data_IF_276759332720
#
_entry.id   IF_276759332720
#
_cell.length_a   1.000
_cell.length_b   1.000
_cell.length_c   1.000
_cell.angle_alpha   90.00
_cell.angle_beta   90.00
_cell.angle_gamma   90.00
#
_symmetry.space_group_name_H-M   'P 1'
#
loop_
_entity.id
_entity.type
_entity.pdbx_description
1 polymer ?
#
# COMPACT_ATOMS: atom_id res chain seq x y z
N UNK A 1 2.74 17.30 -22.64
CA UNK A 1 3.62 17.78 -20.97
C UNK A 1 3.02 16.75 -19.99
N UNK A 2 3.93 15.91 -19.15
CA UNK A 2 4.45 15.13 -18.17
C UNK A 2 3.82 15.77 -17.09
N UNK A 3 3.01 14.90 -16.17
CA UNK A 3 2.85 15.64 -14.80
C UNK A 3 3.57 15.97 -13.67
N UNK A 4 4.41 17.05 -13.49
CA UNK A 4 5.72 16.86 -12.81
C UNK A 4 5.36 16.37 -11.33
N UNK A 5 5.26 14.85 -11.00
CA UNK A 5 4.95 14.40 -9.94
C UNK A 5 5.71 14.79 -8.59
N UNK A 6 7.34 15.02 -9.10
CA UNK A 6 7.88 15.12 -7.82
C UNK A 6 7.31 16.59 -7.20
N UNK A 7 7.32 17.82 -8.01
CA UNK A 7 6.87 19.18 -7.60
C UNK A 7 5.00 18.62 -6.56
N UNK A 8 3.84 17.60 -7.52
CA UNK A 8 2.61 17.61 -6.97
C UNK A 8 3.07 17.15 -5.47
N UNK A 9 3.98 16.08 -5.13
CA UNK A 9 4.29 15.18 -3.63
C UNK A 9 5.16 16.47 -2.62
N UNK A 10 5.92 17.01 -3.25
CA UNK A 10 6.84 18.02 -2.65
C UNK A 10 5.34 18.70 -1.87
N UNK A 11 4.45 19.56 -2.63
CA UNK A 11 3.36 20.46 -2.34
C UNK A 11 2.46 19.61 -1.16
N UNK A 12 2.10 17.82 -1.72
CA UNK A 12 1.12 17.43 -0.69
C UNK A 12 1.12 17.43 0.33
N UNK A 13 2.84 17.25 0.58
CA UNK A 13 3.53 16.57 1.87
C UNK A 13 3.75 17.95 2.84
N UNK A 14 3.86 18.85 2.48
CA UNK A 14 4.69 20.33 2.89
C UNK A 14 3.79 20.70 4.24
N UNK A 15 4.66 21.27 5.44
CA UNK A 15 4.10 21.29 6.50
C UNK A 15 3.96 20.00 7.58
N UNK A 16 4.00 18.73 7.05
CA UNK A 16 3.97 17.09 7.95
C UNK A 16 5.44 16.74 8.27
N UNK A 17 5.60 17.23 9.75
CA UNK A 17 7.13 16.88 10.27
C UNK A 17 7.42 15.01 10.28
N UNK A 18 8.78 15.07 9.06
CA UNK A 18 9.01 13.78 8.72
C UNK A 18 9.15 12.76 10.13
N UNK A 19 9.29 12.80 10.95
CA UNK A 19 9.82 12.38 12.38
C UNK A 19 8.36 12.36 12.85
N UNK A 20 6.98 12.39 12.71
CA UNK A 20 5.93 12.28 13.04
C UNK A 20 5.17 11.53 11.63
N UNK A 21 5.40 11.45 10.76
CA UNK A 21 5.20 10.60 9.45
C UNK A 21 6.11 8.97 9.56
N UNK A 22 7.34 8.73 9.98
CA UNK A 22 7.73 7.81 10.19
C UNK A 22 7.33 7.20 11.84
N UNK A 23 7.22 7.68 12.91
CA UNK A 23 6.29 7.34 13.74
C UNK A 23 5.17 6.82 13.71
N UNK A 24 4.22 7.07 12.95
CA UNK A 24 3.36 7.04 11.89
C UNK A 24 3.54 5.63 11.34
N UNK A 25 4.01 5.23 10.24
CA UNK A 25 4.31 4.33 9.49
C UNK A 25 5.03 3.11 10.47
N UNK A 26 5.56 3.21 11.54
CA UNK A 26 5.74 2.27 12.31
C UNK A 26 4.55 1.42 12.61
N UNK A 27 4.12 1.80 13.39
CA UNK A 27 2.59 1.49 13.57
C UNK A 27 2.00 1.08 12.88
N UNK A 28 1.20 1.50 11.44
CA UNK A 28 0.66 0.79 10.31
C UNK A 28 1.58 -0.24 9.62
N UNK A 29 3.00 -0.31 9.86
CA UNK A 29 4.08 -1.42 8.83
C UNK A 29 3.80 -2.81 10.29
N UNK A 30 3.82 -1.93 11.47
CA UNK A 30 4.06 -3.15 12.73
C UNK A 30 2.35 -4.29 12.40
N UNK A 31 1.42 -3.39 11.90
CA UNK A 31 -0.21 -3.71 11.93
C UNK A 31 -0.06 -4.84 10.67
N UNK A 32 0.09 -4.34 9.37
CA UNK A 32 0.23 -5.05 8.19
C UNK A 32 1.65 -6.36 7.95
N UNK A 33 2.34 -6.26 9.14
CA UNK A 33 2.79 -7.58 9.21
C UNK A 33 2.40 -8.09 10.05
N UNK A 34 1.60 -8.24 11.12
CA UNK A 34 0.76 -8.85 11.97
C UNK A 34 -0.16 -9.19 11.30
N UNK A 35 -0.62 -8.64 10.32
CA UNK A 35 -2.14 -9.12 9.53
C UNK A 35 -1.91 -10.19 9.02
N UNK A 36 -0.46 -9.98 7.90
CA UNK A 36 0.28 -10.86 7.00
C UNK A 36 0.70 -12.25 7.63
N UNK A 37 1.23 -12.12 8.76
CA UNK A 37 1.11 -13.63 9.29
C UNK A 37 -0.23 -14.04 9.99
N UNK A 38 -0.99 -13.90 10.21
CA UNK A 38 -2.32 -13.81 10.89
C UNK A 38 -3.46 -14.54 9.19
N UNK A 39 -3.01 -14.20 8.31
CA UNK A 39 -3.57 -14.53 7.30
C UNK A 39 -3.03 -15.30 6.13
N UNK A 40 -1.86 -15.91 7.11
CA UNK A 40 -0.79 -16.80 6.42
C UNK A 40 -1.02 -18.12 6.93
N UNK A 41 -2.25 -18.18 8.19
CA UNK A 41 -2.02 -19.25 9.46
C UNK A 41 -1.08 -19.32 10.43
N UNK A 42 -0.66 -18.02 10.36
CA UNK A 42 0.58 -17.98 11.80
C UNK A 42 2.27 -18.49 10.98
N UNK A 43 2.07 -18.59 9.64
CA UNK A 43 3.47 -18.67 8.94
C UNK A 43 3.95 -17.06 8.92
N UNK A 44 5.39 -17.02 9.07
CA UNK A 44 6.30 -16.12 9.19
C UNK A 44 6.55 -15.34 7.59
N UNK A 45 6.49 -14.47 7.65
CA UNK A 45 6.54 -13.53 6.43
C UNK A 45 8.64 -13.30 6.26
N UNK A 46 9.41 -13.36 6.05
CA UNK A 46 10.66 -13.68 5.23
C UNK A 46 10.86 -12.54 4.36
N UNK A 47 9.76 -11.81 3.03
CA UNK A 47 10.29 -10.92 2.31
C UNK A 47 9.04 -9.99 2.20
N UNK A 48 8.98 -9.16 1.62
CA UNK A 48 8.72 -8.04 1.54
C UNK A 48 8.93 -7.29 0.66
N UNK A 49 7.09 -6.77 -0.27
CA UNK A 49 7.64 -5.92 -1.53
C UNK A 49 6.72 -5.01 -1.67
N UNK A 50 7.24 -3.67 -1.84
CA UNK A 50 6.40 -2.41 -2.67
C UNK A 50 6.47 -2.12 -3.67
N UNK A 51 6.35 -2.65 -4.67
CA UNK A 51 5.77 -2.12 -6.04
C UNK A 51 6.10 -0.70 -6.63
N UNK A 52 5.46 0.02 -5.73
CA UNK A 52 5.45 1.56 -5.89
C UNK A 52 5.99 2.24 -4.62
N UNK A 53 7.24 2.42 -4.01
CA UNK A 53 7.88 2.71 -2.32
C UNK A 53 7.73 3.83 -2.34
N UNK A 54 7.59 4.75 -3.09
CA UNK A 54 7.74 6.19 -3.32
C UNK A 54 9.56 6.47 -2.19
N UNK A 55 8.44 7.29 -1.00
CA UNK A 55 9.75 7.55 -0.65
C UNK A 55 10.11 6.48 0.77
N UNK A 56 9.62 5.67 0.55
CA UNK A 56 9.76 4.08 1.36
C UNK A 56 8.92 3.74 3.07
N UNK A 57 8.01 5.00 3.27
CA UNK A 57 7.54 4.83 4.73
C UNK A 57 7.41 3.56 5.34
N UNK A 58 6.80 2.82 3.74
CA UNK A 58 6.31 1.42 4.70
C UNK A 58 7.62 0.40 4.76
N UNK A 59 8.19 0.69 3.68
CA UNK A 59 9.49 -0.35 3.92
C UNK A 59 10.20 0.19 5.14
N UNK A 60 10.41 1.03 5.15
CA UNK A 60 11.75 1.62 6.37
C UNK A 60 10.87 1.23 7.52
N UNK A 61 9.56 0.90 7.90
CA UNK A 61 8.76 0.77 8.97
C UNK A 61 8.96 -0.75 9.22
N UNK A 62 9.48 -1.81 8.30
CA UNK A 62 9.94 -2.96 8.12
C UNK A 62 11.25 -3.34 8.59
N UNK A 63 12.26 -2.50 8.85
CA UNK A 63 13.69 -2.66 8.98
C UNK A 63 13.75 -3.02 10.15
N UNK A 64 15.02 -3.79 10.08
CA UNK A 64 15.28 -4.48 11.46
C UNK A 64 14.58 -5.76 11.98
N UNK A 65 13.98 -6.32 11.19
CA UNK A 65 12.96 -7.54 11.13
C UNK A 65 13.62 -8.62 10.99
N UNK A 66 14.66 -8.99 10.29
CA UNK A 66 15.18 -9.74 9.74
C UNK A 66 14.10 -10.64 8.25
N UNK A 67 13.81 -9.48 7.55
CA UNK A 67 12.98 -9.34 7.15
C UNK A 67 14.27 -9.32 5.22
N UNK A 68 13.61 -10.05 4.24
CA UNK A 68 14.13 -9.24 2.19
C UNK A 68 13.13 -8.30 2.03
N UNK A 69 14.06 -6.77 2.16
CA UNK A 69 12.64 -5.70 1.86
C UNK A 69 13.34 -5.24 0.22
N UNK A 70 12.52 -5.52 -0.56
CA UNK A 70 12.43 -5.05 -2.13
C UNK A 70 11.12 -3.91 -2.40
N UNK A 71 11.74 -2.92 -2.77
CA UNK A 71 11.16 -1.56 -3.18
C UNK A 71 11.40 -1.65 -4.80
N UNK A 72 10.03 -0.90 -5.75
CA UNK A 72 9.99 -0.19 -6.91
C UNK A 72 10.07 1.04 -6.91
N UNK A 73 10.01 1.63 -7.82
CA UNK A 73 9.45 2.67 -8.11
C UNK A 73 10.22 3.53 -9.49
N UNK A 74 9.18 4.19 -9.95
CA UNK A 74 9.53 5.01 -11.49
C UNK A 74 10.57 6.28 -11.19
N UNK A 75 10.45 6.53 -9.87
CA UNK A 75 11.67 7.71 -9.61
C UNK A 75 12.60 7.28 -9.42
N UNK A 76 13.88 7.89 -9.13
CA UNK A 76 15.00 7.49 -8.18
C UNK A 76 15.14 7.06 -7.01
N UNK A 77 15.85 6.38 -6.74
CA UNK A 77 15.76 5.95 -5.28
C UNK A 77 16.01 7.13 -4.33
N UNK A 78 14.74 7.52 -3.17
CA UNK A 78 14.89 8.14 -2.40
C UNK A 78 15.92 8.13 -1.21
N UNK A 79 16.53 9.22 -0.58
CA UNK A 79 17.81 9.24 0.08
C UNK A 79 17.33 9.46 1.46
N UNK A 80 15.91 8.80 1.32
CA UNK A 80 15.29 8.90 3.08
C UNK A 80 15.11 6.89 2.91
N UNK A 81 14.95 6.12 2.23
CA UNK A 81 14.92 4.72 1.92
C UNK A 81 16.09 4.21 2.56
N UNK A 82 15.73 3.25 3.41
CA UNK A 82 17.10 2.53 4.19
C UNK A 82 17.87 1.72 3.12
N UNK A 83 19.00 1.79 3.60
CA UNK A 83 20.33 0.81 2.84
C UNK A 83 19.89 -0.87 2.39
N UNK A 84 18.93 -1.10 3.72
CA UNK A 84 18.54 -2.47 4.24
C UNK A 84 17.71 -2.88 2.63
N UNK A 85 16.78 -1.63 1.64
CA UNK A 85 16.06 -2.44 1.10
C UNK A 85 16.66 -2.48 -0.23
N UNK A 86 16.59 -3.64 -1.03
CA UNK A 86 17.17 -3.54 -2.44
C UNK A 86 15.72 -2.86 -3.37
N UNK A 87 16.71 -1.94 -4.17
CA UNK A 87 15.51 -0.99 -4.87
C UNK A 87 15.89 -0.46 -6.12
N UNK A 88 14.43 -1.26 -7.08
CA UNK A 88 14.77 -1.37 -8.44
C UNK A 88 13.79 0.16 -9.38
N UNK A 89 14.77 0.56 -9.64
CA UNK A 89 14.13 1.59 -10.67
C UNK A 89 13.26 1.18 -11.96
N UNK A 90 11.81 1.49 -11.83
CA UNK A 90 12.00 1.59 -13.53
C UNK A 90 10.49 0.94 -12.88
N UNK A 91 9.37 0.84 -14.27
CA UNK A 91 7.68 -0.01 -14.39
C UNK A 91 8.40 -1.29 -13.53
N UNK A 92 7.60 -1.57 -12.70
CA UNK A 92 7.42 -2.54 -12.48
C UNK A 92 6.54 -3.83 -12.93
N UNK A 93 5.99 -3.72 -13.82
CA UNK A 93 5.67 -4.69 -14.99
C UNK A 93 6.96 -5.15 -16.02
N UNK A 94 7.75 -4.27 -15.75
CA UNK A 94 9.02 -5.00 -16.75
C UNK A 94 10.15 -5.21 -15.69
N UNK A 95 10.22 -5.08 -14.74
CA UNK A 95 11.15 -5.22 -13.92
C UNK A 95 11.92 -7.07 -13.42
N UNK A 96 12.79 -7.48 -13.62
CA UNK A 96 13.27 -8.49 -13.16
C UNK A 96 13.35 -8.80 -11.93
N UNK A 97 12.83 -9.48 -11.23
CA UNK A 97 12.68 -9.93 -9.79
C UNK A 97 13.22 -10.86 -9.19
N UNK A 98 14.72 -11.11 -8.83
CA UNK A 98 15.58 -12.17 -8.15
C UNK A 98 14.98 -13.11 -7.84
N UNK A 99 13.58 -12.85 -6.59
CA UNK A 99 12.97 -13.42 -6.13
C UNK A 99 11.38 -13.20 -6.03
N UNK A 100 10.69 -14.33 -4.99
CA UNK A 100 9.06 -13.90 -5.04
C UNK A 100 9.52 -13.66 -3.32
N UNK A 101 7.59 -12.87 -3.35
CA UNK A 101 7.84 -12.36 -1.70
C UNK A 101 6.69 -12.82 -1.02
N UNK A 102 6.49 -12.90 0.01
CA UNK A 102 5.73 -13.50 1.29
C UNK A 102 4.78 -12.44 1.23
N UNK A 103 4.85 -11.17 1.10
CA UNK A 103 3.96 -10.25 1.63
C UNK A 103 4.14 -8.61 0.01
N UNK A 104 3.02 -9.06 -0.81
CA UNK A 104 3.28 -7.46 -1.42
C UNK A 104 2.15 -6.42 -0.72
N UNK A 105 3.17 -5.28 -0.34
CA UNK A 105 2.03 -4.25 -0.10
C UNK A 105 1.95 -2.83 -1.19
N UNK A 106 1.17 -2.61 -1.67
CA UNK A 106 0.05 -1.67 -2.16
C UNK A 106 -0.33 -0.49 -2.03
N UNK A 107 -0.26 0.57 -1.97
CA UNK A 107 -0.82 1.70 -0.99
C UNK A 107 -0.62 2.96 -1.95
N UNK A 108 -1.76 3.35 -2.22
CA UNK A 108 -2.05 4.06 -2.71
C UNK A 108 -1.78 4.25 -4.37
N UNK A 109 -2.04 3.61 -5.16
CA UNK A 109 -1.40 3.09 -6.49
C UNK A 109 -2.31 2.72 -7.17
N UNK A 110 -3.14 2.36 -7.29
CA UNK A 110 -4.53 1.67 -7.78
C UNK A 110 -4.87 2.48 -8.72
N UNK A 111 -4.93 4.12 -7.86
CA UNK A 111 -5.94 5.03 -8.46
C UNK A 111 -5.19 5.96 -9.54
N UNK A 112 -3.98 5.82 -9.64
CA UNK A 112 -3.24 6.42 -10.69
C UNK A 112 -2.64 5.86 -11.65
N UNK A 113 -3.45 4.06 -12.05
CA UNK A 113 -3.03 3.62 -13.21
C UNK A 113 -3.87 4.33 -13.97
N UNK A 114 -3.71 4.29 -15.69
CA UNK A 114 -4.10 4.77 -16.34
C UNK A 114 -5.36 4.42 -16.62
N UNK A 115 -5.89 3.03 -16.51
CA UNK A 115 -6.84 2.23 -17.28
C UNK A 115 -7.29 1.02 -16.05
N UNK A 116 -8.33 0.63 -16.50
CA UNK A 116 -8.61 -0.38 -15.86
C UNK A 116 -8.30 -1.60 -16.21
N UNK A 117 -7.73 -1.76 -17.36
CA UNK A 117 -6.74 -3.00 -18.36
C UNK A 117 -5.32 -2.99 -17.49
N UNK A 118 -4.98 -1.80 -17.28
CA UNK A 118 -3.61 -1.63 -16.42
C UNK A 118 -3.43 -2.19 -14.84
N UNK A 119 -4.60 -2.11 -14.25
CA UNK A 119 -4.81 -2.56 -12.76
C UNK A 119 -4.81 -3.99 -12.64
N UNK A 120 -4.90 -4.64 -14.08
CA UNK A 120 -5.38 -6.05 -14.03
C UNK A 120 -4.05 -6.63 -14.71
N UNK A 121 -3.29 -5.55 -15.51
CA UNK A 121 -1.74 -6.48 -15.76
C UNK A 121 -0.66 -6.11 -14.78
N UNK A 122 -0.84 -5.16 -13.84
CA UNK A 122 -0.29 -5.08 -12.44
C UNK A 122 -0.75 -6.21 -11.23
N UNK A 123 -2.25 -6.51 -11.64
CA UNK A 123 -2.02 -7.15 -10.19
C UNK A 123 -1.62 -8.60 -10.60
N UNK A 124 -2.11 -9.16 -12.03
CA UNK A 124 -1.29 -10.30 -12.64
C UNK A 124 0.01 -10.38 -12.45
N UNK A 125 1.18 -9.46 -12.40
CA UNK A 125 2.56 -8.83 -12.16
C UNK A 125 2.29 -9.20 -10.68
N UNK A 126 1.58 -8.56 -10.12
CA UNK A 126 1.91 -9.08 -8.26
C UNK A 126 1.44 -10.41 -7.95
N UNK A 127 0.30 -11.27 -8.80
CA UNK A 127 0.33 -12.35 -8.31
C UNK A 127 1.71 -13.63 -9.01
N UNK A 128 2.62 -13.19 -9.67
CA UNK A 128 3.34 -13.83 -10.21
C UNK A 128 4.69 -13.57 -9.13
N UNK A 129 4.62 -12.47 -9.09
CA UNK A 129 6.01 -12.08 -7.71
C UNK A 129 5.56 -13.00 -6.58
N UNK A 130 4.65 -13.25 -6.36
CA UNK A 130 3.89 -13.83 -4.74
C UNK A 130 4.85 -15.03 -4.80
N UNK A 131 5.50 -15.61 -3.58
CA UNK A 131 5.47 -16.90 -2.97
C UNK A 131 4.72 -17.76 -2.80
N UNK A 132 4.82 -18.98 -2.75
CA UNK A 132 3.79 -19.83 -2.51
C UNK A 132 3.16 -19.42 -1.37
N UNK A 133 1.73 -19.30 -1.47
CA UNK A 133 1.18 -19.32 0.09
C UNK A 133 1.47 -17.74 0.45
N UNK A 134 1.73 -16.51 -0.52
CA UNK A 134 2.14 -15.04 -0.15
C UNK A 134 1.02 -14.71 -0.51
N UNK A 135 1.02 -12.90 0.19
CA UNK A 135 -0.29 -12.51 0.26
C UNK A 135 0.25 -10.78 -0.41
N UNK A 136 -0.88 -10.58 -0.84
CA UNK A 136 -1.07 -9.22 -1.50
C UNK A 136 -1.88 -8.68 -0.32
N UNK A 137 -1.57 -6.62 0.17
CA UNK A 137 -2.18 -6.16 0.84
C UNK A 137 -2.65 -4.81 0.41
N UNK A 138 -3.59 -4.72 -0.13
CA UNK A 138 -4.02 -3.10 -0.91
C UNK A 138 -4.62 -2.15 0.12
N UNK A 139 -3.84 -1.09 -0.12
CA UNK A 139 -4.59 -0.13 0.71
C UNK A 139 -4.71 1.03 -0.36
N UNK A 140 -6.10 1.80 -0.45
CA UNK A 140 -5.79 2.68 -1.38
C UNK A 140 -7.88 3.67 -0.81
N UNK A 141 -7.63 4.51 -1.06
CA UNK A 141 -8.95 5.96 -1.07
C UNK A 141 -9.89 4.93 -1.71
N UNK A 142 -10.94 5.03 -0.71
CA UNK A 142 -12.44 4.50 -1.21
C UNK A 142 -13.46 5.70 -1.77
N UNK A 143 -13.39 5.53 -2.47
CA UNK A 143 -14.46 6.76 -3.82
C UNK A 143 -15.64 6.99 -3.13
N UNK A 144 -16.38 5.89 -2.12
CA UNK A 144 -17.62 5.44 -1.68
C UNK A 144 -18.00 6.51 -0.33
N UNK A 145 -16.31 6.77 0.69
CA UNK A 145 -16.16 7.64 1.39
C UNK A 145 -15.36 9.05 1.61
N UNK A 146 -14.83 9.19 0.43
CA UNK A 146 -14.47 10.28 0.12
C UNK A 146 -14.46 11.09 -1.26
N UNK A 147 -15.72 11.24 -1.78
CA UNK A 147 -15.76 11.51 -3.27
C UNK A 147 -15.84 12.53 -3.50
N UNK A 148 -16.49 13.58 -2.10
CA UNK A 148 -15.89 15.02 -2.24
C UNK A 148 -14.72 15.49 -2.24
N UNK A 149 -13.40 15.11 -1.98
CA UNK A 149 -12.47 15.23 -2.27
C UNK A 149 -11.88 14.00 -2.74
N UNK A 150 -11.72 13.40 -3.14
CA UNK A 150 -11.15 12.18 -4.42
C UNK A 150 -10.31 12.68 -5.67
N UNK A 151 -10.97 13.33 -5.77
CA UNK A 151 -10.42 14.39 -7.38
C UNK A 151 -9.66 15.44 -7.14
N UNK A 152 -9.49 16.32 -5.65
CA UNK A 152 -8.88 16.99 -5.00
C UNK A 152 -7.38 16.81 -5.26
N UNK A 153 -6.81 15.26 -5.55
CA UNK A 153 -5.78 14.58 -5.86
C UNK A 153 -5.23 14.66 -7.73
N UNK A 154 -4.42 15.90 -8.05
CA UNK A 154 -4.21 15.70 -9.46
C UNK A 154 -3.54 14.60 -10.62
N UNK A 155 -3.03 14.01 -9.94
CA UNK A 155 -2.72 12.73 -9.87
C UNK A 155 -3.79 11.14 -10.47
N UNK A 156 -5.06 11.53 -9.50
CA UNK A 156 -6.07 10.48 -9.83
C UNK A 156 -6.58 10.23 -10.86
N UNK A 157 -6.31 8.89 -11.69
CA UNK A 157 -6.95 8.70 -12.96
C UNK A 157 -8.27 7.64 -12.18
N UNK A 158 -8.27 6.71 -11.34
CA UNK A 158 -9.44 6.01 -12.03
C UNK A 158 -10.17 5.82 -10.22
N UNK A 159 -11.51 6.12 -10.72
CA UNK A 159 -12.52 6.03 -9.32
C UNK A 159 -12.49 4.95 -8.71
N UNK A 160 -11.86 4.33 -7.74
CA UNK A 160 -11.90 3.01 -7.59
C UNK A 160 -12.78 2.90 -5.85
N UNK A 161 -13.61 2.23 -5.58
CA UNK A 161 -14.08 1.41 -4.10
C UNK A 161 -13.29 -0.03 -3.98
N UNK A 162 -13.56 0.02 -2.78
CA UNK A 162 -13.21 -1.51 -2.06
C UNK A 162 -14.34 -2.55 -3.51
N UNK A 163 -15.05 -2.09 -3.40
CA UNK A 163 -16.17 -3.07 -4.66
C UNK A 163 -15.20 -3.45 -5.91
N UNK A 164 -15.03 -2.11 -6.45
CA UNK A 164 -14.59 -2.47 -8.04
C UNK A 164 -12.81 -2.91 -7.30
N UNK A 165 -12.34 -2.95 -6.33
CA UNK A 165 -10.74 -3.72 -6.63
C UNK A 165 -10.76 -5.09 -6.07
N UNK A 166 -12.17 -5.67 -5.32
CA UNK A 166 -12.75 -7.11 -5.62
C UNK A 166 -13.26 -7.89 -6.75
N UNK A 167 -13.43 -6.96 -7.54
CA UNK A 167 -13.69 -7.64 -9.00
C UNK A 167 -12.32 -7.32 -9.74
N UNK A 168 -11.37 -6.34 -9.73
CA UNK A 168 -10.20 -6.70 -10.41
C UNK A 168 -9.67 -7.82 -9.83
N UNK A 169 -9.79 -7.65 -8.29
CA UNK A 169 -8.78 -9.13 -7.69
C UNK A 169 -9.70 -10.47 -8.39
N UNK A 170 -10.52 -10.85 -8.25
CA UNK A 170 -11.19 -11.92 -8.67
C UNK A 170 -11.14 -12.14 -10.14
N UNK A 171 -11.06 -11.09 -11.15
CA UNK A 171 -10.80 -11.42 -12.61
C UNK A 171 -8.96 -11.87 -12.83
N UNK A 172 -8.08 -11.32 -11.79
CA UNK A 172 -6.93 -12.01 -11.79
C UNK A 172 -6.97 -13.37 -11.20
N UNK A 173 -7.48 -13.41 -10.63
CA UNK A 173 -7.59 -14.90 -9.83
C UNK A 173 -6.90 -15.30 -8.33
N UNK A 174 -7.42 -13.58 -8.26
CA UNK A 174 -6.63 -13.73 -6.63
C UNK A 174 -8.07 -13.60 -5.73
N UNK A 175 -8.02 -14.45 -4.97
CA UNK A 175 -8.96 -14.85 -3.12
C UNK A 175 -8.70 -14.18 -2.12
N UNK A 176 -10.16 -13.35 -1.94
CA UNK A 176 -10.11 -12.37 -1.02
C UNK A 176 -10.24 -12.93 0.35
N UNK A 177 -9.00 -12.61 1.09
CA UNK A 177 -9.37 -13.20 2.25
C UNK A 177 -9.81 -12.61 3.54
N UNK A 178 -9.29 -11.21 3.35
CA UNK A 178 -9.86 -9.79 4.36
C UNK A 178 -10.40 -8.91 3.38
N UNK A 179 -11.05 -7.98 4.04
CA UNK A 179 -11.76 -7.11 3.41
C UNK A 179 -12.18 -5.86 4.64
N UNK A 180 -11.73 -4.45 4.31
CA UNK A 180 -12.02 -3.73 5.74
C UNK A 180 -12.50 -2.61 3.82
N UNK A 181 -13.83 -2.06 3.90
CA UNK A 181 -14.18 -0.99 3.26
C UNK A 181 -13.56 0.29 3.74
N UNK A 182 -13.72 0.55 5.23
CA UNK A 182 -12.81 1.80 6.09
C UNK A 182 -11.73 1.05 6.66
N UNK A 183 -10.58 1.93 6.93
CA UNK A 183 -9.35 1.66 7.52
C UNK A 183 -8.60 2.80 7.79
N UNK A 184 -8.20 3.52 7.27
CA UNK A 184 -7.16 4.71 7.58
C UNK A 184 -8.22 5.97 6.96
N UNK A 185 -7.94 6.92 7.60
CA UNK A 185 -8.58 8.49 7.50
C UNK A 185 -8.27 9.03 6.34
N UNK A 186 -8.21 9.42 5.08
CA UNK A 186 -8.03 9.71 3.55
C UNK A 186 -6.80 10.24 3.76
N UNK A 187 -6.18 11.09 4.65
CA UNK A 187 -5.13 12.14 4.23
C UNK A 187 -3.91 12.04 5.46
N UNK A 188 -2.82 12.54 5.52
CA UNK A 188 -2.31 13.28 7.04
C UNK A 188 -2.74 14.64 7.02
N UNK A 189 -3.39 15.55 6.03
CA UNK A 189 -3.84 16.65 6.46
C UNK A 189 -5.43 16.92 6.48
N UNK A 190 -6.24 15.36 7.40
CA UNK A 190 -7.25 15.28 7.68
C UNK A 190 -7.24 16.11 9.24
N UNK A 191 -8.34 16.35 9.55
CA UNK A 191 -9.09 17.30 11.04
C UNK A 191 -8.52 16.40 12.46
N UNK A 192 -8.16 15.09 11.70
CA UNK A 192 -7.98 14.28 12.95
C UNK A 192 -6.56 14.57 13.38
N UNK A 193 -6.18 14.36 14.41
CA UNK A 193 -4.29 14.78 15.36
C UNK A 193 -4.13 13.24 14.76
N UNK A 194 -3.01 14.06 13.95
CA UNK A 194 -1.93 12.44 13.38
C UNK A 194 -0.89 12.36 14.63
N UNK A 195 -0.84 12.16 15.78
CA UNK A 195 0.12 11.84 16.78
C UNK A 195 -0.21 10.35 16.88
N UNK A 196 1.08 10.39 16.78
CA UNK A 196 1.36 8.34 17.10
C UNK A 196 0.71 7.57 17.54
N UNK A 197 0.72 7.92 18.97
CA UNK A 197 -0.25 7.23 19.94
C UNK A 197 -1.34 7.19 19.71
N UNK A 198 -2.05 8.08 19.26
CA UNK A 198 -3.56 8.47 18.85
C UNK A 198 -3.93 6.90 17.39
N UNK A 199 -2.76 6.92 16.51
CA UNK A 199 -2.84 6.32 15.33
C UNK A 199 -2.89 4.99 15.59
N UNK A 200 -1.59 4.53 16.89
CA UNK A 200 -1.50 3.44 17.50
C UNK A 200 -2.74 2.81 17.89
N UNK A 201 -3.58 3.24 19.04
CA UNK A 201 -4.48 3.33 19.58
C UNK A 201 -6.00 2.99 18.88
N UNK A 202 -6.11 3.77 17.33
CA UNK A 202 -6.97 4.07 16.32
C UNK A 202 -6.48 2.38 15.94
N UNK A 203 -5.53 1.83 15.35
CA UNK A 203 -5.14 1.05 15.09
C UNK A 203 -5.71 -0.30 15.30
N UNK A 204 -5.48 -0.19 16.89
CA UNK A 204 -6.27 -1.44 17.95
C UNK A 204 -7.76 -1.43 17.89
N UNK A 205 -8.04 -0.04 17.66
CA UNK A 205 -9.37 -0.21 17.58
C UNK A 205 -10.61 -0.36 16.77
N UNK A 206 -10.42 -1.72 15.78
CA UNK A 206 -11.57 -1.85 15.09
C UNK A 206 -12.67 -0.99 14.55
N UNK A 207 -13.57 -0.87 15.53
CA UNK A 207 -15.06 -0.57 15.77
C UNK A 207 -14.72 1.46 15.39
N UNK A 208 -13.27 1.88 15.63
CA UNK A 208 -13.32 2.97 14.85
C UNK A 208 -13.43 3.18 13.29
N UNK A 209 -12.95 2.16 12.77
CA UNK A 209 -12.50 2.34 11.04
C UNK A 209 -13.48 2.75 10.76
N UNK A 210 -15.05 1.72 10.49
CA UNK A 210 -16.01 2.21 9.95
C UNK A 210 -16.76 3.96 10.46
N UNK A 211 -15.99 4.69 11.34
CA UNK A 211 -16.79 5.97 11.62
C UNK A 211 -15.60 7.21 10.87
N UNK A 212 -13.97 6.83 11.30
CA UNK A 212 -13.30 7.86 10.40
C UNK A 212 -12.36 7.35 9.46
N UNK A 213 -12.40 6.38 9.20
CA UNK A 213 -11.58 5.48 8.02
C UNK A 213 -12.55 6.18 6.46
N UNK A 214 -11.61 6.21 5.59
CA UNK A 214 -11.94 6.64 4.23
C UNK A 214 -10.92 5.68 3.32
N UNK A 215 -10.35 5.11 3.41
CA UNK A 215 -9.38 4.27 2.62
C UNK A 215 -9.99 2.71 3.26
N UNK A 216 -9.75 2.08 2.49
CA UNK A 216 -10.10 0.21 2.25
C UNK A 216 -8.40 -0.28 2.17
N UNK A 217 -8.80 -1.41 3.06
CA UNK A 217 -7.63 -2.42 3.17
C UNK A 217 -8.12 -3.49 2.85
N UNK A 218 -7.66 -4.33 1.78
CA UNK A 218 -8.19 -5.61 1.54
C UNK A 218 -6.86 -6.52 1.19
N UNK A 219 -6.59 -7.99 1.35
CA UNK A 219 -5.84 -9.06 1.23
C UNK A 219 -6.39 -9.57 0.49
N UNK A 220 -5.44 -10.51 -0.42
CA UNK A 220 -5.98 -11.36 -0.69
C UNK A 220 -5.13 -12.52 -1.57
N UNK A 221 -4.60 -13.64 -2.03
CA UNK A 221 -3.76 -14.86 -1.88
C UNK A 221 -3.97 -15.32 -3.24
N UNK A 222 -3.57 -16.32 -3.90
CA UNK A 222 -3.68 -16.53 -5.49
C UNK A 222 -4.35 -17.62 -5.29
N UNK A 223 -5.84 -17.47 -5.86
CA UNK A 223 -6.84 -18.80 -5.96
C UNK A 223 -6.26 -20.19 -6.46
N UNK A 224 -7.14 -21.17 -5.38
CA UNK A 224 -6.35 -22.43 -5.53
C UNK A 224 -6.71 -22.92 -6.48
N UNK A 225 -5.88 -23.47 -7.29
CA UNK A 225 -6.17 -24.67 -8.91
C UNK A 225 -7.71 -25.27 -8.24
#
# INVERSE_FOLDING_TARGET
>A
MELDLERIYQHRFDGIAPATKAAVWRHIGARILADGVRCRAGQPLRSVLDPACGEGEFLNACTGRNLALSGCDLRPRSPHLSAEVQFHQGEFQNLHLERQHDLIWISNLLEHLPNPEAVQAFLARCKTALSPGGLITIMGPNIKYCASSYWDFADHRLPLSHLTVLEHLAAAGLDVVAAHDRFLPYSFRSRLPTHPRLVQLYLHSPWAWPLLGKQFLIRATPARP
#
